data_IF_026798022733
#
_entry.id   IF_026798022733
#
_cell.length_a   1.000
_cell.length_b   1.000
_cell.length_c   1.000
_cell.angle_alpha   90.00
_cell.angle_beta   90.00
_cell.angle_gamma   90.00
#
_symmetry.space_group_name_H-M   'P 1'
#
loop_
_entity.id
_entity.type
_entity.pdbx_description
1 polymer ?
#
# COMPACT_ATOMS: atom_id res chain seq x y z
N UNK A 1 -26.09 -6.03 -11.17
CA UNK A 1 -26.50 -6.34 -12.48
C UNK A 1 -26.97 -7.64 -12.61
N UNK A 2 -28.06 -7.18 -13.73
CA UNK A 2 -29.01 -8.04 -14.35
C UNK A 2 -29.13 -8.55 -15.67
N UNK A 3 -28.43 -9.65 -16.32
CA UNK A 3 -28.19 -10.27 -17.00
C UNK A 3 -29.30 -10.43 -18.47
N UNK A 4 -30.44 -10.56 -17.26
CA UNK A 4 -31.40 -11.10 -18.01
C UNK A 4 -32.56 -10.04 -18.47
N UNK A 5 -32.44 -8.82 -17.91
CA UNK A 5 -32.77 -7.30 -18.00
C UNK A 5 -31.97 -6.33 -18.62
N UNK A 6 -30.77 -6.50 -18.51
CA UNK A 6 -30.22 -5.41 -19.06
C UNK A 6 -29.86 -4.45 -18.36
N UNK A 7 -30.23 -4.68 -17.01
CA UNK A 7 -30.19 -3.59 -15.98
C UNK A 7 -29.12 -3.13 -15.28
N UNK A 8 -28.58 -1.97 -14.82
CA UNK A 8 -27.86 -1.74 -13.81
C UNK A 8 -28.17 -1.26 -12.29
N UNK A 9 -28.06 -2.04 -10.99
CA UNK A 9 -28.73 -1.78 -10.11
C UNK A 9 -27.64 -1.13 -8.90
N UNK A 10 -28.03 0.42 -8.20
CA UNK A 10 -27.08 0.44 -7.21
C UNK A 10 -27.72 1.17 -6.29
N UNK A 11 -28.06 0.42 -4.94
CA UNK A 11 -28.47 1.16 -3.92
C UNK A 11 -27.31 1.79 -3.27
N UNK A 12 -27.60 3.06 -2.53
CA UNK A 12 -26.30 3.50 -1.33
C UNK A 12 -27.56 3.84 0.09
N UNK A 13 -27.28 3.72 1.16
CA UNK A 13 -28.08 4.06 2.46
C UNK A 13 -28.43 5.73 2.74
N UNK A 14 -27.42 6.01 1.93
CA UNK A 14 -27.57 7.88 2.56
C UNK A 14 -26.91 8.62 1.15
N UNK A 15 -27.07 10.23 1.39
CA UNK A 15 -25.96 10.84 0.49
C UNK A 15 -26.82 11.18 -0.69
N UNK A 16 -26.11 11.92 -1.54
CA UNK A 16 -26.11 12.36 -2.87
C UNK A 16 -25.47 11.08 -3.97
N UNK A 17 -26.31 11.09 -4.89
CA UNK A 17 -25.97 10.21 -5.93
C UNK A 17 -25.41 10.83 -7.51
N UNK A 18 -24.75 10.62 -8.10
CA UNK A 18 -24.27 10.99 -9.00
C UNK A 18 -23.42 10.06 -10.43
N UNK A 19 -23.94 10.17 -11.70
CA UNK A 19 -24.03 9.21 -12.08
C UNK A 19 -23.05 9.98 -13.43
N UNK A 20 -22.40 9.17 -14.23
CA UNK A 20 -21.18 9.91 -15.07
C UNK A 20 -21.31 9.05 -15.93
N UNK A 21 -22.05 8.80 -17.10
CA UNK A 21 -21.96 8.22 -18.27
C UNK A 21 -20.89 8.31 -19.70
N UNK A 22 -20.04 7.84 -19.88
CA UNK A 22 -19.03 8.02 -20.93
C UNK A 22 -19.13 6.98 -21.85
N UNK A 23 -19.40 7.45 -23.07
CA UNK A 23 -19.42 6.81 -24.55
C UNK A 23 -18.15 7.32 -25.42
N UNK A 24 -18.27 6.38 -26.58
CA UNK A 24 -17.68 6.94 -27.42
C UNK A 24 -17.56 5.74 -28.99
N UNK A 25 -17.31 6.30 -30.33
CA UNK A 25 -17.29 5.27 -31.08
C UNK A 25 -16.48 4.37 -31.11
N UNK A 26 -15.52 4.47 -31.00
CA UNK A 26 -14.70 3.26 -30.81
C UNK A 26 -13.84 3.18 -29.46
N UNK A 27 -13.11 2.24 -29.12
CA UNK A 27 -12.66 1.94 -27.90
C UNK A 27 -10.99 3.04 -27.66
N UNK A 28 -10.78 3.37 -28.44
CA UNK A 28 -10.10 4.39 -27.97
C UNK A 28 -10.49 5.90 -27.84
N UNK A 29 -12.05 6.22 -28.57
CA UNK A 29 -12.07 7.67 -28.27
C UNK A 29 -13.10 7.44 -26.73
N UNK A 30 -13.23 6.31 -26.56
CA UNK A 30 -14.54 5.44 -25.44
C UNK A 30 -13.42 5.72 -24.14
N UNK A 31 -12.07 5.45 -24.28
CA UNK A 31 -10.89 5.58 -23.51
C UNK A 31 -10.82 6.96 -23.29
N UNK A 32 -10.39 7.81 -24.47
CA UNK A 32 -9.97 9.21 -24.53
C UNK A 32 -10.77 10.03 -23.81
N UNK A 33 -11.91 10.15 -24.22
CA UNK A 33 -13.14 10.80 -23.37
C UNK A 33 -13.14 10.20 -21.68
N UNK A 34 -13.02 8.81 -21.11
CA UNK A 34 -12.68 8.84 -19.99
C UNK A 34 -11.47 9.42 -19.40
N UNK A 35 -10.35 9.52 -20.15
CA UNK A 35 -9.59 9.73 -19.77
C UNK A 35 -9.30 11.17 -19.73
N UNK A 36 -10.00 12.14 -20.06
CA UNK A 36 -10.36 13.47 -20.67
C UNK A 36 -11.26 14.33 -19.38
N UNK A 37 -12.24 13.14 -18.61
CA UNK A 37 -12.89 13.49 -17.62
C UNK A 37 -11.90 13.26 -16.36
N UNK A 38 -11.31 11.90 -16.18
CA UNK A 38 -10.77 11.50 -14.82
C UNK A 38 -9.53 12.14 -14.80
N UNK A 39 -8.78 12.66 -15.67
CA UNK A 39 -7.09 12.75 -16.05
C UNK A 39 -6.47 11.78 -16.84
N UNK A 40 -5.36 12.12 -17.23
CA UNK A 40 -4.85 11.15 -18.15
C UNK A 40 -3.55 10.89 -16.86
N UNK A 41 -3.17 9.54 -16.84
CA UNK A 41 -2.13 8.47 -15.96
C UNK A 41 -0.63 9.04 -16.71
N UNK A 42 0.30 9.43 -16.26
CA UNK A 42 1.84 10.13 -15.90
C UNK A 42 2.52 8.82 -16.71
N UNK A 43 3.30 9.13 -17.40
CA UNK A 43 3.64 8.03 -18.09
C UNK A 43 4.90 7.39 -17.14
N UNK A 44 4.94 6.50 -16.70
CA UNK A 44 5.74 5.13 -15.75
C UNK A 44 6.82 4.84 -16.38
N UNK A 45 8.03 5.02 -15.55
CA UNK A 45 9.38 4.43 -16.18
C UNK A 45 9.29 2.95 -16.68
N UNK A 46 10.21 2.84 -17.81
CA UNK A 46 10.54 1.96 -18.47
C UNK A 46 10.24 0.85 -18.06
N UNK A 47 10.66 0.44 -16.61
CA UNK A 47 11.27 -1.01 -16.25
C UNK A 47 9.92 -1.15 -15.46
N UNK A 48 8.65 -0.25 -15.38
CA UNK A 48 7.67 -0.66 -14.66
C UNK A 48 6.76 -1.32 -15.38
N UNK A 49 7.24 -1.48 -16.86
CA UNK A 49 6.09 -2.63 -17.63
C UNK A 49 6.42 -3.91 -17.83
N UNK A 50 7.78 -4.08 -17.27
CA UNK A 50 8.60 -5.15 -16.88
C UNK A 50 8.02 -6.22 -16.18
N UNK A 51 8.90 -7.45 -15.94
CA UNK A 51 8.38 -8.70 -15.11
C UNK A 51 8.37 -8.51 -13.35
N UNK A 52 7.98 -8.17 -12.92
CA UNK A 52 7.56 -8.24 -11.24
C UNK A 52 7.64 -9.44 -10.66
N UNK A 53 8.73 -10.01 -10.21
CA UNK A 53 8.91 -10.99 -8.77
C UNK A 53 7.95 -10.94 -7.57
N UNK A 54 7.08 -11.09 -7.38
CA UNK A 54 5.86 -11.34 -6.39
C UNK A 54 5.62 -12.22 -5.78
N UNK A 55 5.50 -12.52 -4.36
CA UNK A 55 5.25 -13.73 -3.92
C UNK A 55 4.39 -13.07 -2.09
N UNK A 56 3.68 -14.07 -1.34
CA UNK A 56 3.52 -13.73 -0.05
C UNK A 56 4.94 -13.63 0.91
N UNK A 57 5.88 -13.17 0.44
CA UNK A 57 6.65 -12.81 1.39
C UNK A 57 7.76 -13.32 0.67
N UNK A 58 8.88 -12.54 0.79
CA UNK A 58 10.68 -13.37 0.70
C UNK A 58 11.22 -12.82 2.25
N UNK A 59 11.43 -13.75 3.19
CA UNK A 59 11.58 -13.80 4.36
C UNK A 59 13.41 -13.16 5.07
N UNK A 60 14.12 -12.96 3.78
CA UNK A 60 15.44 -12.62 4.06
C UNK A 60 15.78 -11.80 2.96
N UNK A 61 17.22 -10.94 2.89
CA UNK A 61 17.98 -10.54 1.93
C UNK A 61 18.64 -11.34 1.25
N UNK A 62 18.77 -12.70 1.84
CA UNK A 62 19.94 -14.18 1.26
C UNK A 62 18.73 -14.69 0.14
N UNK A 63 17.40 -14.87 0.79
CA UNK A 63 16.27 -15.24 -0.16
C UNK A 63 16.21 -14.44 -1.30
N UNK A 64 15.97 -13.64 -1.23
CA UNK A 64 16.21 -12.45 -2.24
C UNK A 64 16.60 -12.06 -3.06
N UNK A 65 18.08 -12.36 -2.74
CA UNK A 65 19.23 -12.32 -3.54
C UNK A 65 19.56 -13.68 -4.48
N UNK A 66 19.24 -14.50 -3.99
CA UNK A 66 19.10 -16.30 -4.24
C UNK A 66 18.03 -16.18 -5.60
N UNK A 67 16.56 -15.57 -5.46
CA UNK A 67 15.55 -15.17 -6.34
C UNK A 67 16.25 -14.82 -7.38
N UNK A 68 16.66 -13.87 -7.49
CA UNK A 68 17.44 -13.00 -8.65
C UNK A 68 18.68 -13.59 -9.67
N UNK A 69 19.37 -14.28 -8.47
CA UNK A 69 20.44 -15.05 -9.31
C UNK A 69 19.49 -16.21 -9.80
N UNK A 70 18.80 -16.77 -9.34
CA UNK A 70 18.14 -17.81 -10.09
C UNK A 70 17.19 -17.55 -11.19
N UNK A 71 16.92 -16.09 -11.73
CA UNK A 71 16.36 -15.59 -13.10
C UNK A 71 17.59 -15.49 -14.13
N UNK A 72 18.57 -14.53 -13.25
CA UNK A 72 19.70 -14.32 -14.15
C UNK A 72 20.16 -15.69 -14.77
N UNK A 73 20.45 -16.89 -13.86
CA UNK A 73 21.01 -17.96 -14.15
C UNK A 73 20.02 -18.75 -15.14
N UNK A 74 18.79 -18.57 -15.64
CA UNK A 74 17.84 -18.86 -16.26
C UNK A 74 17.73 -18.47 -17.52
N UNK A 75 18.40 -16.62 -17.41
CA UNK A 75 18.34 -16.45 -18.44
C UNK A 75 17.19 -15.53 -18.62
N UNK A 76 15.75 -15.46 -17.60
CA UNK A 76 14.28 -15.03 -17.26
C UNK A 76 14.86 -13.37 -17.17
N UNK A 77 14.10 -12.69 -17.80
CA UNK A 77 14.22 -11.22 -17.61
C UNK A 77 13.88 -11.08 -16.08
N UNK A 78 13.93 -10.22 -15.15
CA UNK A 78 13.26 -9.98 -14.12
C UNK A 78 13.74 -8.21 -14.11
N UNK A 79 12.63 -7.49 -13.77
CA UNK A 79 12.88 -5.81 -13.52
C UNK A 79 12.41 -4.96 -12.49
N UNK A 80 11.63 -5.70 -11.61
CA UNK A 80 11.33 -5.71 -10.17
C UNK A 80 11.32 -6.89 -9.37
N UNK A 81 11.58 -6.64 -7.72
CA UNK A 81 11.21 -7.80 -6.68
C UNK A 81 10.36 -7.01 -6.35
N UNK A 82 9.06 -7.57 -5.47
CA UNK A 82 8.18 -6.68 -4.39
C UNK A 82 8.07 -7.69 -3.01
N UNK A 83 8.75 -7.24 -2.52
CA UNK A 83 8.65 -7.58 -0.96
C UNK A 83 7.89 -7.30 0.02
N UNK A 84 7.32 -8.44 0.31
CA UNK A 84 5.71 -8.42 0.82
C UNK A 84 5.72 -8.25 2.49
N UNK A 85 5.06 -8.14 3.62
CA UNK A 85 4.98 -7.79 5.30
C UNK A 85 6.06 -8.45 5.97
N UNK A 86 7.02 -9.40 5.32
CA UNK A 86 8.41 -9.90 5.69
C UNK A 86 9.45 -8.78 5.76
N UNK A 87 9.17 -7.13 5.26
CA UNK A 87 10.64 -6.72 5.27
C UNK A 87 10.55 -5.88 6.28
N UNK A 88 9.43 -6.08 7.03
CA UNK A 88 9.23 -5.21 8.32
C UNK A 88 9.16 -6.29 9.67
N UNK A 89 9.39 -7.64 9.50
CA UNK A 89 9.31 -8.26 10.73
C UNK A 89 9.21 -10.00 10.10
N UNK A 90 9.90 -10.60 11.36
CA UNK A 90 9.72 -12.28 11.06
C UNK A 90 8.59 -13.25 10.64
N UNK A 91 7.27 -11.92 11.24
CA UNK A 91 5.85 -13.06 11.06
C UNK A 91 4.93 -11.69 10.72
N UNK A 92 4.05 -11.91 10.16
CA UNK A 92 2.78 -10.95 10.19
C UNK A 92 1.87 -10.63 11.35
N UNK A 93 1.62 -11.66 12.21
CA UNK A 93 1.33 -11.41 13.52
C UNK A 93 2.21 -10.30 14.12
N UNK A 94 1.47 -9.92 14.78
CA UNK A 94 2.32 -8.40 15.72
C UNK A 94 2.99 -7.62 15.02
N UNK A 95 3.45 -7.79 13.67
CA UNK A 95 4.64 -6.98 12.95
C UNK A 95 4.22 -5.88 12.08
N UNK A 96 2.37 -5.67 11.96
CA UNK A 96 1.82 -4.82 10.88
C UNK A 96 1.97 -3.25 11.01
N UNK A 97 2.66 -2.38 10.99
CA UNK A 97 2.63 -0.90 11.10
C UNK A 97 4.03 -1.13 11.46
N UNK A 98 5.06 -1.95 11.61
CA UNK A 98 6.09 -1.24 11.86
C UNK A 98 7.07 -0.55 11.05
N UNK A 99 6.58 -0.97 9.55
CA UNK A 99 7.32 0.41 8.44
C UNK A 99 8.52 0.59 8.32
N UNK A 100 9.83 -0.38 8.81
CA UNK A 100 11.21 0.10 9.44
C UNK A 100 11.67 -1.88 8.77
N UNK A 101 13.02 -1.90 9.01
CA UNK A 101 13.66 -2.84 8.21
C UNK A 101 13.41 -4.08 8.94
N UNK A 102 13.15 -5.30 9.28
CA UNK A 102 13.53 -6.49 9.91
C UNK A 102 15.15 -6.69 10.06
N UNK A 103 16.29 -6.08 10.51
CA UNK A 103 17.45 -6.12 10.44
C UNK A 103 17.97 -7.39 10.74
N UNK A 104 17.63 -8.55 11.65
CA UNK A 104 17.96 -9.66 11.48
C UNK A 104 17.75 -10.30 10.30
N UNK A 105 16.93 -10.36 9.56
CA UNK A 105 16.57 -10.87 8.37
C UNK A 105 17.23 -10.07 7.02
N UNK A 106 17.19 -8.86 6.89
CA UNK A 106 17.76 -8.08 6.21
C UNK A 106 18.98 -6.83 6.84
N UNK A 107 19.55 -7.56 7.02
CA UNK A 107 20.93 -6.88 7.38
C UNK A 107 20.90 -5.44 7.12
N UNK A 108 21.51 -5.32 6.19
CA UNK A 108 22.16 -4.55 4.79
C UNK A 108 20.95 -4.08 3.44
N UNK A 109 20.10 -3.69 4.14
CA UNK A 109 18.86 -3.40 3.04
C UNK A 109 19.05 -3.00 2.00
N UNK A 110 20.13 -2.03 2.19
CA UNK A 110 20.32 -0.38 1.05
C UNK A 110 21.56 -0.97 0.24
N UNK A 111 22.35 -1.87 0.90
CA UNK A 111 23.30 -2.21 -0.02
C UNK A 111 22.90 -3.96 -1.10
N UNK A 112 21.46 -4.16 -0.65
CA UNK A 112 21.05 -5.13 -1.04
C UNK A 112 20.48 -4.32 -2.35
N UNK A 113 19.52 -3.24 -2.21
CA UNK A 113 18.98 -2.76 -3.06
C UNK A 113 19.83 -2.01 -3.97
N UNK A 114 21.14 -1.56 -3.82
CA UNK A 114 22.03 -0.98 -4.40
C UNK A 114 22.98 -2.12 -5.30
N UNK A 115 22.65 -3.26 -5.30
CA UNK A 115 23.27 -4.67 -5.37
C UNK A 115 22.14 -4.73 -6.85
N UNK A 116 21.33 -4.73 -6.47
CA UNK A 116 20.34 -5.28 -7.17
C UNK A 116 19.74 -4.38 -8.66
N UNK A 117 19.78 -3.06 -8.28
CA UNK A 117 19.41 -1.78 -8.65
C UNK A 117 21.02 -2.28 -9.88
N UNK A 118 21.97 -2.65 -9.76
CA UNK A 118 22.87 -2.85 -10.63
C UNK A 118 22.80 -4.18 -11.79
N UNK A 119 22.03 -4.57 -11.26
CA UNK A 119 21.84 -6.22 -12.17
C UNK A 119 20.61 -5.29 -12.43
N UNK A 120 20.03 -4.37 -12.84
CA UNK A 120 18.64 -3.80 -13.62
C UNK A 120 17.32 -4.33 -12.42
N UNK A 121 17.58 -4.59 -11.41
CA UNK A 121 16.25 -4.90 -10.89
C UNK A 121 15.93 -4.27 -9.51
N UNK A 122 14.56 -3.36 -9.81
CA UNK A 122 14.17 -2.41 -9.06
C UNK A 122 13.52 -3.13 -7.97
N UNK A 123 13.58 -2.27 -6.40
CA UNK A 123 13.00 -2.94 -5.11
C UNK A 123 11.44 -2.29 -4.92
N UNK A 124 10.52 -2.83 -4.78
CA UNK A 124 9.27 -2.30 -4.43
C UNK A 124 8.84 -2.94 -3.27
N UNK A 125 8.10 -2.14 -2.16
CA UNK A 125 7.97 -2.52 -0.90
C UNK A 125 6.92 -2.27 -1.15
N UNK A 126 5.54 -2.84 0.26
CA UNK A 126 4.34 -3.00 0.47
C UNK A 126 4.47 -1.98 1.85
N UNK A 127 3.64 -1.22 2.24
CA UNK A 127 3.02 -0.62 3.00
C UNK A 127 1.68 -0.29 3.32
N UNK A 128 0.83 -0.64 4.47
CA UNK A 128 -0.26 -0.37 4.71
C UNK A 128 -0.57 0.51 5.76
N UNK A 129 -1.86 1.41 5.79
CA UNK A 129 -2.57 2.23 6.54
C UNK A 129 -2.24 2.12 8.70
N UNK A 130 -2.13 0.38 8.30
CA UNK A 130 -2.86 0.11 9.69
C UNK A 130 -1.39 -0.22 10.84
N UNK A 131 -1.62 0.53 11.87
CA UNK A 131 -0.66 -0.12 13.20
C UNK A 131 -1.23 -0.66 13.96
N UNK A 132 -0.42 -1.69 14.29
CA UNK A 132 -1.07 -2.80 15.37
C UNK A 132 -0.69 -2.55 16.17
N UNK A 133 -1.46 -2.54 17.28
CA UNK A 133 -0.81 -1.96 19.18
C UNK A 133 0.11 -2.51 19.52
N UNK A 134 0.84 -3.84 18.69
CA UNK A 134 1.86 -4.67 18.97
C UNK A 134 3.14 -3.80 18.08
N UNK A 135 2.67 -2.37 17.38
CA UNK A 135 3.95 -2.81 16.34
C UNK A 135 5.21 -1.45 16.98
N UNK A 136 6.15 -1.41 16.46
CA UNK A 136 7.40 -0.68 17.45
C UNK A 136 7.07 0.74 17.16
N UNK A 137 6.17 0.99 16.23
CA UNK A 137 5.14 2.85 16.34
C UNK A 137 4.02 3.18 16.18
N UNK A 138 3.74 2.06 16.85
CA UNK A 138 2.37 2.25 17.66
C UNK A 138 2.29 3.84 19.07
N UNK A 139 3.58 3.52 19.75
CA UNK A 139 3.33 4.72 20.87
C UNK A 139 3.71 6.04 20.30
N UNK A 140 4.91 5.99 19.06
CA UNK A 140 4.59 7.06 18.22
C UNK A 140 3.79 7.65 17.24
N UNK A 141 2.79 6.93 17.03
CA UNK A 141 1.44 7.40 16.11
C UNK A 141 0.48 7.58 17.54
N UNK A 142 0.67 7.18 18.57
CA UNK A 142 -0.29 7.70 19.68
C UNK A 142 0.27 9.12 20.47
N UNK A 143 1.27 9.49 20.35
CA UNK A 143 2.11 10.69 20.92
C UNK A 143 1.86 11.93 19.94
N UNK A 144 2.07 11.35 18.58
CA UNK A 144 1.68 12.28 17.12
C UNK A 144 0.60 13.23 17.30
N UNK A 145 -0.64 12.21 17.70
CA UNK A 145 -2.09 11.52 17.50
C UNK A 145 -2.32 11.71 16.00
N UNK A 146 -1.59 10.96 15.50
CA UNK A 146 -1.90 10.68 13.62
C UNK A 146 -2.65 9.45 13.66
N UNK A 147 -3.46 8.98 14.40
CA UNK A 147 -4.02 7.83 14.23
C UNK A 147 -5.70 8.27 14.18
N UNK A 148 -6.71 7.55 13.58
CA UNK A 148 -8.12 7.77 13.95
C UNK A 148 -8.33 7.38 15.50
N UNK A 149 -9.60 8.10 15.61
CA UNK A 149 -9.98 8.39 17.50
C UNK A 149 -11.37 7.80 17.39
N UNK A 150 -11.63 7.38 18.79
CA UNK A 150 -13.01 7.70 19.45
C UNK A 150 -13.57 8.81 19.25
N UNK A 151 -14.61 8.87 19.70
CA UNK A 151 -15.15 10.02 20.07
C UNK A 151 -14.40 10.79 21.45
N UNK A 152 -14.07 10.26 22.09
CA UNK A 152 -13.26 10.88 23.25
C UNK A 152 -11.50 11.28 22.64
N UNK A 153 -11.14 11.32 21.66
CA UNK A 153 -10.15 11.12 20.92
C UNK A 153 -9.19 10.40 21.52
N UNK A 154 -9.40 9.24 22.23
CA UNK A 154 -8.38 8.52 21.95
C UNK A 154 -8.27 7.51 21.05
N UNK A 155 -6.46 7.15 20.39
CA UNK A 155 -7.20 6.26 19.47
C UNK A 155 -8.00 5.24 19.23
N UNK A 156 -8.70 5.34 18.16
CA UNK A 156 -9.65 3.79 17.53
C UNK A 156 -8.97 2.55 17.25
N UNK A 157 -9.21 1.16 17.99
CA UNK A 157 -8.45 0.26 18.23
C UNK A 157 -9.67 -0.77 17.34
N UNK A 158 -9.64 -1.87 16.80
CA UNK A 158 -10.02 -2.99 16.89
C UNK A 158 -9.14 -4.23 16.28
N UNK A 159 -9.86 -5.63 16.53
CA UNK A 159 -9.11 -6.85 15.73
C UNK A 159 -9.38 -6.67 14.43
N UNK A 160 -8.20 -7.18 13.86
CA UNK A 160 -7.67 -7.28 12.24
C UNK A 160 -6.87 -8.26 12.24
N UNK A 161 -6.72 -8.91 10.77
CA UNK A 161 -5.96 -9.88 10.58
C UNK A 161 -4.70 -10.31 11.02
N UNK A 162 -3.80 -9.42 11.40
CA UNK A 162 -2.86 -9.65 11.99
C UNK A 162 -2.94 -9.29 13.67
N UNK A 163 -3.82 -9.03 13.99
CA UNK A 163 -3.54 -8.50 15.20
C UNK A 163 -4.58 -7.09 15.50
N UNK A 164 -4.52 -6.59 16.81
CA UNK A 164 -5.21 -5.30 17.53
C UNK A 164 -4.83 -4.32 16.62
N UNK A 165 -5.26 -3.23 16.04
CA UNK A 165 -4.86 -2.12 15.42
C UNK A 165 -5.78 -0.95 15.42
N UNK A 166 -4.81 0.10 14.97
CA UNK A 166 -5.41 1.30 14.64
C UNK A 166 -5.27 1.87 13.00
N UNK A 167 -5.73 2.82 12.48
CA UNK A 167 -5.02 3.48 11.36
C UNK A 167 -4.59 4.76 10.78
N UNK A 168 -3.83 4.88 10.27
CA UNK A 168 -3.11 6.46 10.12
C UNK A 168 -4.55 7.40 9.44
N UNK A 169 -4.77 8.09 9.72
CA UNK A 169 -5.97 9.46 9.31
C UNK A 169 -4.91 10.39 8.56
N UNK A 170 -4.80 9.94 7.49
CA UNK A 170 -4.08 10.41 6.36
C UNK A 170 -5.18 11.91 5.87
N UNK A 171 -5.88 12.05 6.34
CA UNK A 171 -6.84 13.53 6.56
C UNK A 171 -6.63 14.28 7.30
N UNK A 172 -5.28 14.14 8.20
CA UNK A 172 -5.05 15.02 9.40
C UNK A 172 -3.88 15.12 8.46
N UNK A 173 -3.29 16.42 8.81
CA UNK A 173 -1.98 16.91 7.99
C UNK A 173 -0.70 16.31 8.73
N UNK A 174 -0.87 16.47 10.16
CA UNK A 174 -0.20 15.48 10.86
C UNK A 174 0.11 13.73 10.50
N UNK A 175 -0.79 12.98 10.22
CA UNK A 175 -1.56 11.88 9.61
C UNK A 175 -0.52 11.75 8.31
N UNK A 176 -0.73 12.68 7.04
CA UNK A 176 -0.38 12.47 5.95
C UNK A 176 1.33 12.57 5.98
N UNK A 177 1.51 13.83 6.42
CA UNK A 177 2.83 13.67 7.01
C UNK A 177 4.00 13.08 7.69
N UNK A 178 3.29 12.41 8.56
CA UNK A 178 4.38 11.28 9.53
C UNK A 178 3.90 9.88 8.38
N UNK A 179 2.90 9.70 7.29
CA UNK A 179 2.66 8.79 6.51
C UNK A 179 4.02 9.15 5.49
N UNK A 180 4.18 9.93 5.40
CA UNK A 180 4.95 10.53 3.67
C UNK A 180 6.60 10.26 4.56
N UNK A 181 6.97 10.94 5.47
CA UNK A 181 8.07 10.81 6.29
C UNK A 181 8.58 9.06 6.12
N UNK A 182 7.79 8.02 6.18
CA UNK A 182 7.96 6.33 6.38
C UNK A 182 8.37 6.49 4.25
N UNK A 183 7.61 6.94 3.56
CA UNK A 183 7.77 7.14 2.19
C UNK A 183 9.53 7.53 1.56
N UNK A 184 9.64 8.63 2.20
CA UNK A 184 10.73 9.64 1.89
C UNK A 184 12.21 8.94 2.59
N UNK A 185 11.77 8.24 3.11
CA UNK A 185 12.89 7.41 4.01
C UNK A 185 13.07 6.32 3.36
N UNK A 186 11.72 5.28 2.73
CA UNK A 186 12.52 4.46 1.59
C UNK A 186 13.04 4.50 0.54
N UNK A 187 12.51 5.80 -0.28
CA UNK A 187 13.16 6.32 -1.77
C UNK A 187 14.44 6.43 -1.17
N UNK A 188 14.73 7.76 -0.28
CA UNK A 188 16.45 7.81 0.16
C UNK A 188 17.22 6.30 0.63
N UNK A 189 16.61 5.42 0.72
CA UNK A 189 17.55 3.78 0.66
C UNK A 189 17.34 3.32 -0.54
N UNK A 190 16.79 3.85 -1.71
CA UNK A 190 16.55 3.12 -2.80
C UNK A 190 15.40 2.31 -3.18
N UNK A 191 14.76 2.45 -2.56
CA UNK A 191 13.45 1.99 -3.22
C UNK A 191 12.90 2.61 -3.95
N UNK A 192 12.51 2.36 -5.28
CA UNK A 192 11.91 2.38 -6.61
C UNK A 192 10.19 2.27 -6.98
N UNK A 193 9.81 2.00 -5.70
CA UNK A 193 8.11 1.91 -5.66
C UNK A 193 7.54 1.43 -4.75
N UNK A 194 6.53 1.82 -4.31
CA UNK A 194 5.95 1.30 -3.11
C UNK A 194 4.65 0.58 -3.41
N UNK A 195 4.21 0.11 -2.70
CA UNK A 195 2.56 -1.09 -3.31
C UNK A 195 1.67 -0.35 -1.80
N UNK A 196 0.97 0.35 -2.10
CA UNK A 196 -0.30 0.58 -0.66
C UNK A 196 -0.69 -0.59 -0.98
N UNK A 197 -1.45 -1.20 0.34
CA UNK A 197 -2.34 -1.93 0.21
C UNK A 197 -3.21 -1.66 1.78
N UNK A 198 -4.23 -2.05 1.49
CA UNK A 198 -5.29 -2.35 2.38
C UNK A 198 -5.97 -0.86 2.47
N UNK A 199 -5.23 -0.51 1.66
CA UNK A 199 -5.91 1.73 1.83
C UNK A 199 -7.29 2.03 1.68
N UNK A 200 -8.16 0.77 1.12
CA UNK A 200 -9.61 1.16 0.64
C UNK A 200 -9.87 1.91 2.16
N UNK A 201 -10.45 1.71 3.20
CA UNK A 201 -9.86 0.71 4.59
C UNK A 201 -10.44 -0.50 4.11
N UNK A 202 -9.51 -1.91 3.93
CA UNK A 202 -10.56 -2.85 4.06
C UNK A 202 -11.76 -3.31 5.57
N UNK A 203 -11.38 -2.72 6.44
CA UNK A 203 -12.30 -2.64 7.63
C UNK A 203 -11.71 -1.67 8.35
N UNK A 204 -12.83 -0.69 8.55
CA UNK A 204 -13.05 0.63 8.88
C UNK A 204 -14.42 0.21 10.16
N UNK A 205 -14.25 0.32 11.38
CA UNK A 205 -15.29 0.58 12.15
C UNK A 205 -16.32 1.72 12.16
N UNK A 206 -17.57 1.89 12.25
CA UNK A 206 -18.23 2.89 12.17
C UNK A 206 -18.09 3.59 13.85
N UNK A 207 -18.03 3.02 14.53
CA UNK A 207 -17.07 3.91 15.59
C UNK A 207 -15.46 4.68 15.52
N UNK A 208 -15.06 4.58 15.08
CA UNK A 208 -13.81 5.34 14.36
C UNK A 208 -14.18 6.23 13.82
N UNK A 209 -13.40 7.48 13.74
CA UNK A 209 -13.26 8.99 13.44
C UNK A 209 -12.13 9.07 12.40
N UNK A 210 -12.23 9.52 11.87
CA UNK A 210 -11.30 10.55 10.90
C UNK A 210 -11.13 11.89 11.25
N UNK A 211 -10.85 12.76 10.61
CA UNK A 211 -10.75 14.49 10.29
C UNK A 211 -11.76 14.35 9.34
N UNK A 212 -11.86 13.67 8.41
CA UNK A 212 -13.08 13.71 7.69
C UNK A 212 -14.26 13.18 7.98
N UNK A 213 -14.91 12.78 9.40
CA UNK A 213 -15.64 11.64 10.04
C UNK A 213 -15.69 10.21 9.94
N UNK A 214 -16.58 9.56 10.44
CA UNK A 214 -17.08 8.19 10.26
C UNK A 214 -17.51 7.38 8.63
N UNK A 215 -17.08 6.21 9.40
CA UNK A 215 -17.26 5.71 7.94
C UNK A 215 -18.75 5.54 6.75
N UNK A 216 -19.75 6.49 7.70
CA UNK A 216 -20.97 7.16 7.29
C UNK A 216 -21.50 8.13 6.88
N UNK A 217 -20.49 9.43 7.00
CA UNK A 217 -20.22 10.21 6.55
C UNK A 217 -19.34 10.63 5.24
#
# INVERSE_FOLDING_TARGET
DSQKNNTLEYETISGRKTYQVVVGNSWENLIQNYTDLTGKQPLPPRWAFGNFSSRFGYHSQEEVEKTIQKFQDSNIPVDAIILDLYWFGKTVQGTMGNLDWDKDNFPNPEKMIADLNAKGVKTVLITEPFILTTSSKWQETVDKKVLATLKDGKPATWDFYFGNTGIVDVFKPEGSAWFWKVYKRLINQGVAGVWGDLGEPEVFPAFANTAKGTADE
#
